data_IF_739274050814
#
_entry.id   IF_739274050814
#
_cell.length_a   1.000
_cell.length_b   1.000
_cell.length_c   1.000
_cell.angle_alpha   90.00
_cell.angle_beta   90.00
_cell.angle_gamma   90.00
#
_symmetry.space_group_name_H-M   'P 1'
#
loop_
_entity.id
_entity.type
_entity.pdbx_description
1 polymer ?
#
# COMPACT_ATOMS: atom_id res chain seq x y z
N UNK A 1 18.13 -4.18 11.37
CA UNK A 1 19.48 -4.51 12.60
C UNK A 1 18.50 -4.56 14.04
N UNK A 2 18.28 -3.17 14.81
CA UNK A 2 18.25 -2.99 16.15
C UNK A 2 17.11 -4.05 16.56
N UNK A 3 16.26 -3.54 15.76
CA UNK A 3 14.65 -4.69 15.85
C UNK A 3 15.11 -6.26 16.36
N UNK A 4 15.79 -6.76 14.94
CA UNK A 4 16.63 -8.49 14.82
C UNK A 4 16.81 -8.22 16.03
N UNK A 5 17.92 -7.41 16.65
CA UNK A 5 18.27 -7.84 18.12
C UNK A 5 17.79 -7.76 19.25
N UNK A 6 16.87 -7.16 19.53
CA UNK A 6 15.63 -6.78 20.11
C UNK A 6 15.00 -7.83 20.38
N UNK A 7 14.17 -8.72 19.35
CA UNK A 7 13.50 -9.70 19.31
C UNK A 7 14.25 -11.01 20.26
N UNK A 8 15.59 -11.35 19.04
CA UNK A 8 16.73 -12.31 19.91
C UNK A 8 16.58 -12.14 21.53
N UNK A 9 16.98 -11.17 21.84
CA UNK A 9 17.61 -11.16 22.93
C UNK A 9 16.12 -11.31 24.08
N UNK A 10 15.00 -11.32 23.68
CA UNK A 10 13.49 -11.56 24.03
C UNK A 10 13.57 -13.01 24.05
N UNK A 11 14.15 -13.42 23.31
CA UNK A 11 13.59 -14.87 22.33
C UNK A 11 12.15 -15.13 21.70
N UNK A 12 11.52 -13.66 21.35
CA UNK A 12 10.20 -13.62 20.25
C UNK A 12 10.73 -13.32 18.79
N UNK A 13 9.74 -14.64 18.33
CA UNK A 13 9.80 -14.42 16.77
C UNK A 13 8.70 -12.99 15.77
N UNK A 14 8.75 -13.43 14.79
CA UNK A 14 8.01 -12.12 14.11
C UNK A 14 6.37 -12.20 14.76
N UNK A 15 5.97 -13.35 14.67
CA UNK A 15 4.76 -13.27 14.71
C UNK A 15 4.51 -13.73 16.33
N UNK A 16 5.08 -14.03 16.92
CA UNK A 16 4.66 -14.23 18.74
C UNK A 16 4.50 -13.57 19.39
N UNK A 17 3.03 -13.79 20.36
CA UNK A 17 2.38 -12.69 20.76
C UNK A 17 3.84 -12.35 22.10
N UNK A 18 3.94 -10.81 22.93
CA UNK A 18 4.77 -10.62 23.59
C UNK A 18 4.33 -11.23 24.86
N UNK A 19 5.86 -12.14 25.40
CA UNK A 19 5.74 -12.38 26.86
C UNK A 19 5.32 -11.71 28.22
N UNK A 20 4.82 -12.18 29.13
CA UNK A 20 4.06 -11.25 29.84
C UNK A 20 5.50 -10.78 31.17
N UNK A 21 5.55 -9.81 31.82
CA UNK A 21 6.81 -8.91 32.56
C UNK A 21 7.11 -9.81 33.29
N UNK A 22 6.45 -10.33 34.23
CA UNK A 22 6.57 -11.31 35.17
C UNK A 22 6.27 -12.92 35.07
N UNK A 23 6.84 -13.19 33.59
CA UNK A 23 7.57 -14.64 33.73
C UNK A 23 8.66 -14.78 33.60
N UNK A 24 9.58 -15.33 34.32
CA UNK A 24 10.51 -15.44 34.26
C UNK A 24 10.86 -16.97 33.44
N UNK A 25 11.97 -15.90 32.19
CA UNK A 25 11.97 -17.36 30.82
C UNK A 25 13.57 -17.26 30.86
N UNK A 26 14.02 -18.61 30.72
CA UNK A 26 15.77 -19.18 30.45
C UNK A 26 15.77 -19.36 29.74
N UNK A 27 16.74 -19.75 29.10
CA UNK A 27 17.79 -20.05 27.94
C UNK A 27 18.08 -21.73 27.94
N UNK A 28 17.21 -22.18 27.17
CA UNK A 28 17.49 -23.72 27.05
C UNK A 28 19.14 -24.41 27.37
N UNK A 29 18.98 -25.41 28.20
CA UNK A 29 20.51 -25.65 28.44
C UNK A 29 21.45 -24.47 29.32
N UNK A 30 20.78 -23.12 29.46
CA UNK A 30 21.89 -22.50 30.09
C UNK A 30 21.01 -21.89 31.32
N UNK A 31 21.59 -20.93 32.16
CA UNK A 31 20.68 -20.18 33.51
C UNK A 31 20.76 -18.89 32.98
N UNK A 32 20.87 -18.65 31.88
CA UNK A 32 20.79 -16.82 31.25
C UNK A 32 19.22 -16.90 31.32
N UNK A 33 18.67 -15.85 31.80
CA UNK A 33 17.67 -15.23 31.74
C UNK A 33 17.44 -14.37 30.58
N UNK A 34 16.11 -14.60 29.84
CA UNK A 34 15.73 -13.90 28.40
C UNK A 34 15.49 -12.44 29.10
N UNK A 35 15.67 -10.99 28.54
CA UNK A 35 14.63 -10.15 28.71
C UNK A 35 13.45 -9.94 28.22
N UNK A 36 12.55 -9.73 29.40
CA UNK A 36 11.34 -9.26 29.09
C UNK A 36 10.88 -7.87 28.88
N UNK A 37 10.54 -6.98 28.19
CA UNK A 37 10.05 -5.65 28.11
C UNK A 37 8.66 -5.28 28.72
N UNK A 38 8.53 -4.53 29.55
CA UNK A 38 8.18 -4.22 30.06
C UNK A 38 6.52 -3.28 29.89
N UNK A 39 5.57 -3.56 29.01
CA UNK A 39 4.99 -2.44 28.41
C UNK A 39 3.87 -1.25 28.83
N UNK A 40 3.86 -2.12 29.85
CA UNK A 40 2.55 -1.33 31.02
C UNK A 40 3.68 -0.20 30.82
N UNK A 41 5.09 -0.25 31.45
CA UNK A 41 5.94 1.02 31.94
C UNK A 41 6.32 1.93 30.65
N UNK A 42 7.08 2.76 31.18
CA UNK A 42 7.89 3.62 29.73
C UNK A 42 9.15 3.35 29.98
N UNK A 43 9.91 4.15 29.29
CA UNK A 43 11.50 4.29 28.39
C UNK A 43 12.34 3.82 29.59
N UNK A 44 12.04 4.99 30.85
CA UNK A 44 13.04 5.02 32.15
C UNK A 44 12.84 4.03 33.31
N UNK A 45 11.97 2.89 32.89
CA UNK A 45 12.03 1.43 33.84
C UNK A 45 13.11 0.66 33.60
N UNK A 46 13.69 0.81 35.11
CA UNK A 46 15.39 0.03 34.69
C UNK A 46 15.47 -1.47 34.39
N UNK A 47 14.32 -2.48 34.17
CA UNK A 47 14.71 -3.43 33.40
C UNK A 47 14.37 -2.91 31.73
N UNK A 48 13.56 -2.28 31.50
CA UNK A 48 13.70 -1.45 29.81
C UNK A 48 14.87 -0.83 29.53
N UNK A 49 15.33 0.26 30.55
CA UNK A 49 16.39 0.76 30.65
C UNK A 49 17.72 -0.40 29.88
N UNK A 50 17.92 -1.19 30.94
CA UNK A 50 19.07 -2.65 30.72
C UNK A 50 18.61 -3.28 29.46
N UNK A 51 17.50 -3.49 29.32
CA UNK A 51 17.16 -4.10 27.83
C UNK A 51 17.73 -3.27 26.45
N UNK A 52 17.77 -1.98 26.77
CA UNK A 52 18.10 -0.80 26.01
C UNK A 52 19.52 -1.11 25.53
N UNK A 53 20.16 -1.13 27.08
CA UNK A 53 21.76 -1.14 26.87
C UNK A 53 22.38 -1.98 26.27
N UNK A 54 21.61 -3.36 26.45
CA UNK A 54 22.10 -4.30 25.87
C UNK A 54 21.62 -4.64 24.24
N UNK A 55 20.80 -4.28 24.38
CA UNK A 55 20.56 -4.81 22.66
C UNK A 55 21.54 -2.84 22.18
N UNK A 56 21.96 -1.93 22.57
CA UNK A 56 22.81 -1.20 21.63
C UNK A 56 24.15 -1.76 21.93
N UNK A 57 24.21 -2.37 23.17
CA UNK A 57 26.04 -2.85 23.35
C UNK A 57 25.79 -4.34 22.24
N UNK A 58 24.88 -5.05 21.95
CA UNK A 58 24.85 -5.94 20.94
C UNK A 58 25.39 -5.76 19.34
N UNK A 59 24.17 -4.86 18.89
CA UNK A 59 24.76 -3.85 17.83
C UNK A 59 25.71 -3.15 17.97
N UNK A 60 26.12 -2.77 18.33
CA UNK A 60 27.86 -2.29 18.57
C UNK A 60 28.17 -2.95 18.69
N UNK A 61 28.73 -4.38 19.06
CA UNK A 61 29.98 -5.09 18.55
C UNK A 61 29.51 -5.90 17.16
N UNK A 62 28.45 -6.22 16.79
CA UNK A 62 28.73 -6.32 15.49
C UNK A 62 28.83 -5.02 14.01
N UNK A 63 28.58 -4.05 14.67
CA UNK A 63 29.12 -2.93 13.72
C UNK A 63 30.48 -2.45 14.35
N UNK A 64 31.15 -2.58 15.22
CA UNK A 64 33.09 -3.42 15.31
C UNK A 64 33.77 -3.95 14.45
N UNK A 65 32.91 -5.30 13.95
CA UNK A 65 33.64 -6.35 12.94
C UNK A 65 34.80 -5.90 11.85
N UNK A 66 35.21 -5.85 11.87
CA UNK A 66 36.37 -4.64 10.84
C UNK A 66 36.42 -5.59 9.43
N UNK A 67 35.44 -6.61 8.99
CA UNK A 67 34.57 -7.19 8.27
C UNK A 67 33.58 -7.10 7.75
N UNK A 68 33.77 -5.80 6.99
CA UNK A 68 32.32 -4.77 6.12
C UNK A 68 31.22 -5.66 5.27
N UNK A 69 32.25 -6.89 5.03
CA UNK A 69 31.10 -7.72 3.88
C UNK A 69 30.39 -8.29 4.58
N UNK A 70 30.39 -8.82 5.87
CA UNK A 70 29.27 -9.52 6.75
C UNK A 70 28.32 -8.29 7.27
N UNK A 71 28.13 -7.04 6.88
CA UNK A 71 27.75 -6.04 7.27
C UNK A 71 26.34 -5.61 6.32
N UNK A 72 24.89 -5.11 6.40
CA UNK A 72 23.94 -4.38 5.47
C UNK A 72 24.65 -3.07 5.01
N UNK A 73 24.69 -3.26 3.44
CA UNK A 73 25.54 -2.59 2.37
C UNK A 73 25.04 -0.59 3.24
N UNK A 74 24.28 -0.26 3.54
CA UNK A 74 23.76 0.85 4.19
C UNK A 74 24.34 1.07 5.55
N UNK A 75 25.01 0.20 6.10
CA UNK A 75 25.24 0.38 7.21
C UNK A 75 27.14 0.76 7.42
N UNK A 76 27.52 1.05 6.03
CA UNK A 76 29.11 0.95 5.81
C UNK A 76 29.52 2.54 5.40
N UNK A 77 28.01 2.94 5.49
CA UNK A 77 28.72 4.67 4.93
C UNK A 77 29.78 5.48 6.00
N UNK A 78 30.70 5.37 5.45
CA UNK A 78 31.99 6.01 6.03
C UNK A 78 31.62 7.62 6.65
N UNK A 79 30.23 7.97 5.98
CA UNK A 79 30.26 9.86 7.07
C UNK A 79 29.19 9.21 8.30
N UNK A 80 28.88 7.78 8.53
CA UNK A 80 27.92 7.71 9.97
C UNK A 80 28.83 6.95 10.60
N UNK A 81 28.63 7.93 12.01
CA UNK A 81 29.65 7.58 13.43
C UNK A 81 28.69 6.68 14.21
N UNK A 82 28.81 5.20 14.35
CA UNK A 82 27.61 5.29 15.22
C UNK A 82 28.56 5.01 16.40
N UNK A 83 27.66 5.22 17.35
CA UNK A 83 27.59 5.51 18.88
C UNK A 83 26.81 4.72 19.80
N UNK A 84 26.92 4.11 21.20
CA UNK A 84 26.13 3.51 21.83
C UNK A 84 24.98 4.35 22.14
N UNK A 85 25.07 5.33 22.80
CA UNK A 85 23.75 6.82 22.87
C UNK A 85 22.38 6.24 21.80
N UNK A 86 23.13 6.60 20.61
CA UNK A 86 22.33 6.60 19.49
C UNK A 86 21.27 4.85 19.26
N UNK A 87 22.32 4.12 19.32
CA UNK A 87 21.80 2.93 19.40
C UNK A 87 20.79 2.72 20.28
N UNK A 88 21.30 2.75 21.53
CA UNK A 88 20.13 2.90 22.74
C UNK A 88 18.90 3.69 22.15
N UNK A 89 18.56 5.34 21.74
CA UNK A 89 17.61 5.95 21.38
C UNK A 89 16.86 5.26 20.06
N UNK A 90 17.82 4.79 19.51
CA UNK A 90 16.71 3.97 18.26
C UNK A 90 16.07 2.12 18.93
N UNK A 91 16.76 1.65 20.11
CA UNK A 91 16.12 0.39 21.08
C UNK A 91 14.95 0.93 21.07
N UNK A 92 14.89 2.16 22.14
CA UNK A 92 14.00 2.78 22.49
C UNK A 92 12.45 3.24 21.82
N UNK A 93 12.96 4.06 20.77
CA UNK A 93 11.63 3.54 18.95
C UNK A 93 11.22 2.79 18.93
N UNK A 94 12.28 1.45 18.51
CA UNK A 94 11.73 0.63 18.32
C UNK A 94 10.73 -0.27 19.71
N UNK A 95 11.46 -0.31 21.13
CA UNK A 95 10.45 -0.22 22.03
C UNK A 95 9.11 0.49 21.61
N UNK A 96 9.33 1.77 21.47
CA UNK A 96 7.69 1.85 21.52
C UNK A 96 6.55 1.62 20.29
N UNK A 97 7.42 1.06 19.38
CA UNK A 97 6.39 0.46 17.88
C UNK A 97 6.42 -0.98 18.65
N UNK A 98 6.97 -1.75 19.29
CA UNK A 98 6.39 -3.22 19.55
C UNK A 98 5.17 -2.43 21.24
N UNK A 99 5.29 -1.83 21.90
CA UNK A 99 4.12 -1.30 22.62
C UNK A 99 3.09 -1.27 22.16
N UNK A 100 3.04 -0.47 20.64
CA UNK A 100 2.07 -0.20 20.43
C UNK A 100 1.60 -1.59 19.40
N UNK A 101 2.58 -2.33 19.08
CA UNK A 101 2.14 -4.01 18.78
C UNK A 101 1.41 -5.06 19.77
N UNK A 102 1.91 -4.97 20.90
CA UNK A 102 1.49 -5.33 21.54
C UNK A 102 -0.15 -5.06 22.25
N UNK A 103 -0.07 -3.85 22.95
CA UNK A 103 -1.35 -2.67 22.71
C UNK A 103 -3.02 -3.45 21.79
N UNK A 104 -2.39 -3.39 20.25
CA UNK A 104 -3.01 -3.99 19.59
C UNK A 104 -3.15 -5.41 19.39
N UNK A 105 -2.32 -6.51 20.14
CA UNK A 105 -2.64 -7.90 20.69
C UNK A 105 -3.75 -7.73 21.51
N UNK A 106 -3.97 -7.11 22.79
CA UNK A 106 -4.60 -6.81 23.62
C UNK A 106 -6.07 -6.51 23.28
N UNK A 107 -5.80 -5.38 22.66
CA UNK A 107 -7.39 -4.55 22.54
C UNK A 107 -7.58 -4.90 20.96
N UNK A 108 -8.82 -5.32 20.60
CA UNK A 108 -9.51 -5.46 19.44
C UNK A 108 -9.95 -4.13 18.51
N UNK A 109 -10.02 -3.71 18.80
CA UNK A 109 -10.13 -1.94 18.94
C UNK A 109 -9.05 -1.70 18.11
N UNK A 110 -7.97 -1.84 18.91
CA UNK A 110 -6.79 -0.74 18.06
C UNK A 110 -6.25 -1.79 16.86
N UNK A 111 -6.46 -3.05 17.38
CA UNK A 111 -6.07 -4.06 16.14
C UNK A 111 -6.88 -3.18 14.80
N UNK A 112 -8.23 -3.76 14.80
CA UNK A 112 -9.07 -2.99 13.81
C UNK A 112 -8.49 -1.74 13.18
N UNK A 113 -8.30 -0.49 13.84
CA UNK A 113 -8.07 0.33 13.42
C UNK A 113 -6.33 0.75 12.46
N UNK A 114 -5.45 -0.57 13.12
CA UNK A 114 -4.33 -0.37 12.67
C UNK A 114 -4.31 -0.85 11.29
N UNK A 115 -4.94 -2.54 11.39
CA UNK A 115 -5.67 -3.57 9.95
C UNK A 115 -6.07 -2.44 8.97
N UNK A 116 -7.02 -0.81 9.28
CA UNK A 116 -7.69 -0.26 8.38
C UNK A 116 -6.68 1.51 8.14
N UNK A 117 -5.95 1.69 8.96
CA UNK A 117 -4.61 2.39 8.41
C UNK A 117 -3.58 1.57 7.98
N UNK A 118 -3.29 0.72 7.42
CA UNK A 118 -2.27 -0.01 6.81
C UNK A 118 -2.71 -0.86 5.50
N UNK A 119 -4.09 -0.88 5.55
CA UNK A 119 -4.94 -1.11 4.40
C UNK A 119 -5.00 0.16 3.56
N UNK A 120 -5.31 1.22 4.23
CA UNK A 120 -5.27 2.76 4.03
C UNK A 120 -4.07 3.05 2.93
N UNK A 121 -3.43 3.13 3.89
CA UNK A 121 -1.73 3.39 3.51
C UNK A 121 -1.10 2.57 1.96
N UNK A 122 -1.18 1.08 2.23
CA UNK A 122 -1.32 0.47 0.84
C UNK A 122 -1.92 0.78 -0.29
N UNK A 123 -3.54 1.09 -0.08
CA UNK A 123 -3.82 1.93 -1.14
C UNK A 123 -3.57 3.14 -1.56
N UNK A 124 -2.68 3.93 -1.16
CA UNK A 124 -2.91 5.35 -0.96
C UNK A 124 -1.46 5.17 -1.81
N UNK A 125 -0.20 4.18 -1.74
CA UNK A 125 1.16 3.87 -2.12
C UNK A 125 0.66 3.56 -3.56
N UNK A 126 -0.14 2.50 -3.87
CA UNK A 126 -0.69 1.86 -4.64
C UNK A 126 -1.38 3.08 -6.04
N UNK A 127 -2.27 3.68 -5.73
CA UNK A 127 -2.47 4.98 -5.87
C UNK A 127 -1.36 5.84 -6.80
N UNK A 128 -0.77 6.16 -5.83
CA UNK A 128 0.69 7.07 -6.50
C UNK A 128 1.45 6.30 -7.51
N UNK A 129 1.44 4.92 -7.36
CA UNK A 129 2.79 4.09 -8.16
C UNK A 129 1.78 3.88 -9.30
N UNK A 130 0.55 3.94 -9.56
CA UNK A 130 -0.09 3.81 -10.55
C UNK A 130 -0.58 5.12 -11.35
N UNK A 131 -0.33 6.27 -10.65
CA UNK A 131 -0.70 7.98 -10.96
C UNK A 131 0.50 7.47 -12.08
N UNK A 132 1.75 7.88 -11.08
CA UNK A 132 3.04 7.69 -12.10
C UNK A 132 3.16 7.04 -12.72
N UNK A 133 3.09 6.12 -13.05
CA UNK A 133 3.00 4.73 -14.72
C UNK A 133 2.36 5.68 -15.54
N UNK A 134 0.87 5.61 -15.36
CA UNK A 134 0.23 6.24 -16.34
C UNK A 134 0.61 7.89 -16.80
N UNK A 135 1.31 8.55 -15.94
CA UNK A 135 1.63 9.68 -16.33
C UNK A 135 2.71 9.19 -17.13
N UNK A 136 3.74 8.98 -16.86
CA UNK A 136 5.17 8.76 -17.15
C UNK A 136 5.26 8.29 -18.55
N UNK A 137 4.24 7.16 -19.01
CA UNK A 137 3.78 6.39 -19.91
C UNK A 137 2.83 6.23 -21.04
N UNK A 138 1.76 5.74 -19.97
CA UNK A 138 0.31 5.84 -20.56
C UNK A 138 0.06 7.21 -21.36
N UNK A 139 0.25 8.24 -21.01
CA UNK A 139 0.06 9.54 -21.00
C UNK A 139 0.79 9.62 -22.85
N UNK A 140 2.00 9.92 -22.96
CA UNK A 140 2.73 10.01 -24.31
C UNK A 140 2.17 9.37 -25.31
N UNK A 141 2.03 7.70 -24.71
CA UNK A 141 1.44 6.70 -26.10
C UNK A 141 0.03 7.33 -26.19
N UNK A 142 -0.74 7.53 -25.73
CA UNK A 142 -2.16 7.78 -25.83
C UNK A 142 -2.61 9.53 -26.54
N UNK A 143 -1.72 10.59 -26.49
CA UNK A 143 -1.24 11.26 -26.67
C UNK A 143 -0.93 10.60 -28.13
N UNK A 144 -0.04 10.01 -28.72
CA UNK A 144 0.69 9.96 -29.80
C UNK A 144 -0.72 9.08 -30.71
N UNK A 145 -1.38 8.46 -30.26
CA UNK A 145 -2.46 7.33 -30.89
C UNK A 145 -3.50 8.23 -31.13
N UNK A 146 -4.18 9.15 -30.20
CA UNK A 146 -5.30 9.64 -29.82
C UNK A 146 -5.19 11.31 -30.19
N UNK A 147 -3.93 11.72 -30.44
CA UNK A 147 -3.97 13.66 -30.50
C UNK A 147 -4.48 14.32 -29.55
N UNK A 148 -4.83 13.54 -28.78
CA UNK A 148 -5.38 14.54 -27.49
C UNK A 148 -4.43 14.25 -26.12
N UNK A 149 -4.46 15.32 -25.40
CA UNK A 149 -3.37 14.98 -23.86
C UNK A 149 -4.22 14.69 -22.57
N UNK A 150 -4.61 13.46 -22.11
CA UNK A 150 -5.25 13.49 -21.16
C UNK A 150 -4.45 13.57 -19.80
N UNK A 151 -3.10 14.52 -19.56
CA UNK A 151 -2.45 14.77 -18.67
C UNK A 151 -3.34 15.34 -17.45
N UNK A 152 -4.58 16.13 -18.42
CA UNK A 152 -5.15 16.75 -16.92
C UNK A 152 -6.21 15.89 -16.08
N UNK A 153 -6.76 14.81 -16.73
CA UNK A 153 -7.48 13.53 -16.24
C UNK A 153 -6.80 13.16 -15.18
N UNK A 154 -5.42 13.44 -15.03
CA UNK A 154 -5.08 12.34 -13.94
C UNK A 154 -4.31 12.77 -12.73
N UNK A 155 -5.38 12.17 -11.29
CA UNK A 155 -5.27 12.19 -10.22
C UNK A 155 -5.31 11.55 -9.38
N UNK A 156 -3.85 10.98 -8.81
CA UNK A 156 -3.69 9.91 -7.95
C UNK A 156 -5.07 9.34 -7.12
N UNK A 157 -5.47 10.29 -6.61
CA UNK A 157 -7.15 10.02 -5.70
C UNK A 157 -8.17 9.78 -6.81
N UNK A 158 -7.80 9.89 -8.20
CA UNK A 158 -8.72 9.08 -9.16
C UNK A 158 -8.28 7.68 -9.21
N UNK A 159 -7.36 7.41 -9.06
CA UNK A 159 -7.16 5.68 -9.15
C UNK A 159 -8.03 5.01 -8.85
N UNK A 160 -8.34 3.86 -8.90
CA UNK A 160 -8.74 2.79 -8.44
C UNK A 160 -8.16 2.18 -7.16
N UNK A 161 -9.31 1.82 -6.30
CA UNK A 161 -8.03 0.87 -5.20
C UNK A 161 -7.67 -0.63 -5.60
N UNK A 162 -6.64 -1.07 -4.98
CA UNK A 162 -6.43 -2.60 -5.37
C UNK A 162 -6.20 -3.28 -4.12
N UNK A 163 -6.83 -4.30 -3.64
CA UNK A 163 -6.87 -5.33 -2.64
C UNK A 163 -5.84 -6.44 -2.78
N UNK A 164 -5.06 -6.55 -1.88
CA UNK A 164 -4.13 -8.45 -2.09
C UNK A 164 -5.06 -8.96 -1.30
N UNK A 165 -6.17 -9.11 -0.70
CA UNK A 165 -6.67 -10.30 -0.37
C UNK A 165 -8.51 -9.88 -0.09
N UNK A 166 -8.94 -10.79 0.87
CA UNK A 166 -9.80 -10.37 1.61
C UNK A 166 -10.58 -9.34 2.69
N UNK A 167 -9.79 -8.26 2.49
CA UNK A 167 -9.70 -7.44 3.55
C UNK A 167 -11.24 -6.92 4.05
N UNK A 168 -12.47 -7.47 3.28
CA UNK A 168 -13.55 -7.48 4.20
C UNK A 168 -14.18 -8.41 5.18
N UNK A 169 -12.97 -9.41 5.29
CA UNK A 169 -13.54 -10.68 6.11
C UNK A 169 -14.53 -11.64 5.32
N UNK A 170 -14.04 -11.47 4.05
CA UNK A 170 -14.22 -12.99 3.55
C UNK A 170 -13.02 -13.90 3.97
N UNK A 171 -13.18 -15.05 3.66
CA UNK A 171 -11.98 -16.41 3.72
C UNK A 171 -11.08 -16.00 2.82
N UNK A 172 -9.88 -16.18 2.83
CA UNK A 172 -8.77 -15.96 1.95
C UNK A 172 -9.15 -16.81 1.01
N UNK A 173 -9.20 -18.95 1.37
CA UNK A 173 -9.29 -19.63 0.45
C UNK A 173 -10.59 -19.01 -0.53
N UNK A 174 -11.39 -19.19 -0.14
CA UNK A 174 -12.64 -18.61 -0.93
C UNK A 174 -12.42 -17.17 -1.78
N UNK A 175 -11.92 -15.82 -1.59
CA UNK A 175 -11.03 -15.18 -2.36
C UNK A 175 -10.70 -15.94 -3.51
N UNK A 176 -9.13 -16.43 -2.84
CA UNK A 176 -8.75 -16.77 -3.94
C UNK A 176 -9.24 -17.82 -5.09
N UNK A 177 -9.77 -18.63 -4.57
CA UNK A 177 -10.78 -19.41 -5.57
C UNK A 177 -11.60 -18.42 -6.50
N UNK A 178 -12.27 -17.55 -6.30
CA UNK A 178 -12.85 -16.50 -6.78
C UNK A 178 -12.27 -15.45 -7.69
N UNK A 179 -10.85 -15.55 -7.41
CA UNK A 179 -10.05 -14.72 -7.99
C UNK A 179 -9.27 -15.64 -9.01
N UNK A 180 -9.08 -16.94 -8.44
CA UNK A 180 -8.96 -17.84 -9.75
C UNK A 180 -9.78 -18.08 -10.59
N UNK A 181 -10.66 -18.20 -10.21
CA UNK A 181 -11.52 -18.65 -11.26
C UNK A 181 -11.86 -17.13 -12.44
N UNK A 182 -12.19 -15.84 -12.00
CA UNK A 182 -12.28 -14.95 -12.74
C UNK A 182 -11.25 -14.77 -13.50
N UNK A 183 -9.83 -15.13 -12.98
CA UNK A 183 -8.71 -14.73 -13.88
C UNK A 183 -8.24 -16.34 -15.11
N UNK A 184 -8.93 -17.11 -14.65
CA UNK A 184 -8.36 -18.49 -15.30
C UNK A 184 -9.38 -19.56 -15.98
N UNK A 185 -10.75 -18.96 -15.80
CA UNK A 185 -11.65 -19.26 -16.11
C UNK A 185 -12.14 -21.03 -15.56
N UNK A 186 -11.27 -21.51 -15.21
CA UNK A 186 -11.12 -22.82 -14.22
C UNK A 186 -11.92 -23.00 -13.04
N UNK A 187 -12.91 -24.10 -13.00
CA UNK A 187 -13.87 -24.54 -12.30
C UNK A 187 -12.95 -25.41 -10.77
N UNK A 188 -12.90 -24.99 -9.54
CA UNK A 188 -12.36 -26.17 -8.65
C UNK A 188 -10.40 -26.07 -8.51
N UNK A 189 -10.10 -25.29 -8.19
CA UNK A 189 -8.76 -24.91 -8.45
C UNK A 189 -7.83 -25.95 -6.96
N UNK A 190 -6.96 -26.23 -6.98
CA UNK A 190 -6.53 -26.93 -5.75
C UNK A 190 -5.78 -26.23 -4.44
N UNK A 191 -5.72 -26.35 -3.84
CA UNK A 191 -4.67 -25.41 -2.93
C UNK A 191 -3.42 -25.57 -2.89
N UNK A 192 -3.03 -25.98 -3.76
CA UNK A 192 -1.58 -25.81 -4.21
C UNK A 192 -1.92 -24.67 -5.30
N UNK A 193 -2.67 -25.05 -5.99
CA UNK A 193 -2.92 -23.70 -7.47
C UNK A 193 -2.81 -22.65 -6.85
N UNK A 194 -3.36 -22.60 -5.42
CA UNK A 194 -4.05 -21.22 -5.29
C UNK A 194 -2.87 -20.47 -4.23
N UNK A 195 -2.01 -21.15 -3.79
CA UNK A 195 -0.72 -20.92 -2.84
C UNK A 195 0.03 -20.39 -3.74
N UNK A 196 0.31 -21.07 -5.20
CA UNK A 196 1.48 -20.24 -5.97
C UNK A 196 1.03 -19.11 -6.75
N UNK A 197 -0.24 -18.73 -6.60
CA UNK A 197 -0.54 -17.14 -7.37
C UNK A 197 -0.69 -16.28 -6.14
N UNK A 198 -0.84 -15.37 -6.53
CA UNK A 198 -1.00 -13.68 -6.07
C UNK A 198 -2.15 -12.85 -6.64
N UNK A 199 -3.05 -12.45 -6.64
CA UNK A 199 -3.71 -11.70 -6.79
C UNK A 199 -3.70 -10.20 -6.40
N UNK A 200 -4.46 -8.91 -7.42
CA UNK A 200 -4.64 -7.72 -7.17
C UNK A 200 -5.76 -7.50 -7.45
N UNK A 201 -6.99 -7.65 -7.03
CA UNK A 201 -8.22 -7.74 -6.76
C UNK A 201 -8.65 -5.97 -7.09
N UNK A 202 -8.91 -5.40 -8.60
CA UNK A 202 -9.56 -3.58 -8.46
C UNK A 202 -10.81 -3.47 -7.64
N UNK A 203 -10.97 -2.97 -7.07
CA UNK A 203 -12.46 -1.98 -6.07
C UNK A 203 -12.70 -1.13 -7.23
N UNK A 204 -13.59 -1.21 -7.67
CA UNK A 204 -14.57 -0.22 -8.85
C UNK A 204 -15.11 0.97 -8.39
N UNK A 205 -14.86 2.09 -8.70
CA UNK A 205 -15.09 3.01 -7.59
C UNK A 205 -16.35 3.10 -8.28
N UNK A 206 -17.49 3.30 -7.68
CA UNK A 206 -19.48 3.60 -7.93
C UNK A 206 -19.40 5.25 -8.90
N UNK A 207 -18.76 5.98 -7.74
CA UNK A 207 -18.84 7.63 -8.32
C UNK A 207 -17.97 7.72 -9.81
N UNK A 208 -17.05 6.78 -10.40
CA UNK A 208 -16.43 7.59 -11.57
C UNK A 208 -16.98 7.32 -12.75
N UNK A 209 -17.28 7.67 -13.48
CA UNK A 209 -18.19 7.36 -15.05
C UNK A 209 -17.58 6.09 -15.77
N UNK A 210 -18.16 5.69 -16.57
CA UNK A 210 -17.97 4.51 -17.83
C UNK A 210 -16.56 5.50 -18.75
N UNK A 211 -16.95 6.07 -18.56
CA UNK A 211 -16.06 7.36 -19.76
C UNK A 211 -15.10 7.54 -19.14
N UNK A 212 -14.32 7.95 -18.36
CA UNK A 212 -13.11 8.36 -17.37
C UNK A 212 -12.44 6.91 -17.37
N UNK A 213 -13.59 5.95 -16.40
CA UNK A 213 -13.03 4.29 -16.54
C UNK A 213 -12.36 3.72 -17.82
N UNK A 214 -13.09 4.24 -19.10
CA UNK A 214 -12.51 4.22 -20.22
C UNK A 214 -11.09 4.63 -20.77
N UNK A 215 -11.06 5.63 -20.17
CA UNK A 215 -9.74 6.41 -20.85
C UNK A 215 -8.57 5.32 -19.23
N UNK A 216 -8.86 6.09 -18.60
CA UNK A 216 -7.79 4.97 -17.38
C UNK A 216 -7.58 3.71 -17.72
N UNK A 217 -8.58 2.81 -18.51
CA UNK A 217 -8.14 1.75 -18.26
C UNK A 217 -7.27 1.49 -19.90
N UNK A 218 -7.52 2.49 -20.81
CA UNK A 218 -6.71 2.89 -21.94
C UNK A 218 -5.26 3.11 -21.64
N UNK A 219 -5.17 4.15 -20.87
CA UNK A 219 -3.69 4.52 -20.33
C UNK A 219 -3.28 3.47 -19.69
N UNK A 220 -3.83 2.42 -19.06
CA UNK A 220 -2.55 1.24 -18.17
C UNK A 220 -2.44 0.23 -18.91
N UNK A 221 -3.68 0.39 -20.61
CA UNK A 221 -3.14 -0.88 -21.18
C UNK A 221 -1.55 -0.52 -21.97
N UNK A 222 -2.01 0.43 -22.90
CA UNK A 222 -0.54 1.43 -23.05
C UNK A 222 0.52 1.00 -22.29
N UNK A 223 0.60 1.29 -20.80
CA UNK A 223 1.76 1.22 -19.96
C UNK A 223 2.32 -0.41 -19.94
N UNK A 224 0.99 -0.84 -19.93
CA UNK A 224 1.89 -2.32 -19.87
C UNK A 224 1.96 -3.09 -20.96
N UNK A 225 1.40 -2.69 -22.31
CA UNK A 225 1.94 -3.15 -23.55
C UNK A 225 3.70 -2.30 -23.85
N UNK A 226 4.10 -1.17 -23.19
CA UNK A 226 4.90 -0.69 -23.37
C UNK A 226 6.10 -1.22 -22.28
N UNK A 227 6.27 -2.65 -21.39
CA UNK A 227 6.80 -2.85 -20.81
C UNK A 227 7.31 -4.06 -21.41
N UNK A 228 8.90 -3.92 -21.41
CA UNK A 228 9.06 -5.61 -21.59
C UNK A 228 8.82 -6.95 -21.15
N UNK A 229 8.54 -8.15 -22.16
CA UNK A 229 7.88 -9.07 -21.47
C UNK A 229 8.95 -9.91 -20.57
N UNK A 230 9.74 -9.87 -20.56
CA UNK A 230 10.99 -9.97 -19.29
C UNK A 230 10.82 -9.05 -17.99
N UNK A 231 10.23 -7.97 -18.31
CA UNK A 231 9.75 -6.62 -16.91
C UNK A 231 8.27 -7.29 -16.31
N UNK A 232 7.77 -7.51 -17.52
CA UNK A 232 6.42 -7.76 -17.06
C UNK A 232 6.30 -9.13 -16.09
N UNK A 233 7.48 -10.65 -16.24
CA UNK A 233 7.11 -11.23 -15.84
C UNK A 233 7.45 -10.90 -13.99
N UNK A 234 8.19 -10.11 -13.82
CA UNK A 234 8.59 -9.70 -12.42
C UNK A 234 7.25 -9.20 -11.67
N UNK A 235 6.20 -8.92 -12.24
CA UNK A 235 4.85 -8.38 -11.42
C UNK A 235 4.36 -9.65 -11.46
N UNK A 236 4.79 -10.04 -9.85
CA UNK A 236 4.07 -11.45 -9.53
C UNK A 236 2.59 -11.76 -9.09
N UNK A 237 2.01 -10.90 -9.01
CA UNK A 237 0.48 -10.52 -8.78
C UNK A 237 -0.55 -10.51 -10.29
N UNK A 238 -1.29 -11.46 -10.54
CA UNK A 238 -2.54 -11.09 -11.03
C UNK A 238 -3.54 -10.19 -10.91
N UNK A 239 -3.43 -8.99 -11.65
CA UNK A 239 -4.22 -8.15 -11.42
C UNK A 239 -6.29 -8.76 -12.08
N UNK A 240 -6.82 -8.53 -11.40
CA UNK A 240 -8.29 -9.23 -11.71
C UNK A 240 -9.03 -7.80 -11.47
N UNK A 241 -9.88 -7.84 -12.58
CA UNK A 241 -10.77 -6.90 -13.62
C UNK A 241 -12.21 -7.65 -13.03
N UNK A 242 -13.43 -6.74 -12.76
CA UNK A 242 -14.54 -6.90 -13.38
C UNK A 242 -15.34 -8.19 -11.99
N UNK A 243 -14.76 -7.90 -11.00
CA UNK A 243 -15.55 -8.26 -9.65
C UNK A 243 -16.51 -8.07 -9.44
N UNK A 244 -17.44 -7.96 -8.51
CA UNK A 244 -17.94 -7.29 -7.62
C UNK A 244 -17.77 -6.26 -6.90
N UNK A 245 -16.87 -6.33 -6.49
CA UNK A 245 -16.08 -5.67 -5.32
C UNK A 245 -16.14 -4.01 -5.81
N UNK A 246 -17.23 -3.23 -5.17
CA UNK A 246 -17.16 -2.03 -5.07
C UNK A 246 -16.96 -0.84 -4.37
N UNK A 247 -16.89 0.09 -4.14
CA UNK A 247 -16.71 1.60 -3.23
C UNK A 247 -17.63 2.84 -4.10
N UNK A 248 -18.34 3.17 -2.90
CA UNK A 248 -18.65 4.49 -2.44
C UNK A 248 -18.52 5.39 -2.07
N UNK A 249 -16.73 5.56 -1.98
CA UNK A 249 -15.79 6.60 -1.55
C UNK A 249 -15.69 7.63 -2.70
N UNK A 250 -15.88 8.39 -1.91
CA UNK A 250 -15.50 9.50 -3.46
C UNK A 250 -14.03 9.86 -3.31
N UNK A 251 -13.13 10.42 -4.22
CA UNK A 251 -11.96 10.87 -4.06
C UNK A 251 -12.21 12.28 -3.12
N UNK A 252 -11.54 13.08 -2.26
CA UNK A 252 -10.80 14.40 -2.02
C UNK A 252 -10.62 15.13 -3.63
N UNK A 253 -10.38 14.96 -4.14
CA UNK A 253 -10.16 16.00 -5.35
C UNK A 253 -11.35 15.43 -6.53
N UNK A 254 -12.00 16.56 -6.78
CA UNK A 254 -13.57 16.45 -7.52
C UNK A 254 -13.22 16.27 -8.98
N UNK A 255 -13.89 15.53 -9.55
CA UNK A 255 -12.89 14.84 -11.12
C UNK A 255 -14.17 15.94 -12.01
N UNK A 256 -13.72 16.13 -13.26
CA UNK A 256 -14.32 16.96 -14.12
C UNK A 256 -15.98 15.86 -13.86
N UNK A 257 -16.88 16.89 -14.99
CA UNK A 257 -18.18 16.43 -14.75
C UNK A 257 -18.47 15.71 -15.70
N UNK A 258 -17.72 15.58 -16.98
CA UNK A 258 -18.02 14.27 -17.41
C UNK A 258 -17.31 12.89 -16.76
N UNK A 259 -16.32 13.08 -16.00
CA UNK A 259 -15.85 11.79 -15.32
C UNK A 259 -16.87 11.24 -13.87
N UNK A 260 -17.94 11.84 -13.51
CA UNK A 260 -19.03 11.80 -12.53
C UNK A 260 -19.78 10.82 -12.97
N UNK A 261 -20.35 9.74 -12.24
CA UNK A 261 -21.45 9.12 -12.31
C UNK A 261 -22.64 9.67 -11.43
N UNK A 262 -23.32 10.25 -12.41
CA UNK A 262 -24.61 11.36 -12.02
C UNK A 262 -25.57 10.21 -11.27
N UNK A 263 -25.74 8.89 -11.62
CA UNK A 263 -26.41 8.12 -10.81
C UNK A 263 -26.34 7.76 -9.16
N UNK A 264 -24.49 7.46 -9.37
CA UNK A 264 -24.20 7.63 -7.73
C UNK A 264 -23.98 9.15 -6.90
N UNK A 265 -23.92 10.19 -7.79
CA UNK A 265 -23.90 11.43 -7.50
C UNK A 265 -25.52 11.66 -6.61
N UNK A 266 -26.39 11.41 -7.21
CA UNK A 266 -27.81 11.50 -6.40
C UNK A 266 -28.26 10.82 -5.27
N UNK A 267 -27.65 9.73 -5.57
CA UNK A 267 -28.00 8.88 -4.35
C UNK A 267 -26.98 9.15 -3.25
N UNK A 268 -25.62 9.68 -3.38
CA UNK A 268 -24.92 9.42 -2.31
C UNK A 268 -24.21 10.87 -1.83
N UNK A 269 -25.43 12.04 -2.29
CA UNK A 269 -24.90 13.29 -2.20
C UNK A 269 -25.25 13.93 -0.64
N UNK A 270 -26.19 13.34 -0.03
CA UNK A 270 -25.86 13.75 0.97
C UNK A 270 -25.20 13.04 2.03
N UNK A 271 -24.71 11.68 1.86
CA UNK A 271 -24.11 10.92 2.74
C UNK A 271 -22.76 11.71 2.75
N UNK A 272 -22.28 12.08 1.31
CA UNK A 272 -21.00 12.99 1.59
C UNK A 272 -20.48 14.37 1.21
N UNK A 273 -21.85 14.74 1.39
CA UNK A 273 -22.22 16.36 0.96
C UNK A 273 -20.74 17.03 1.80
N UNK A 274 -19.70 16.79 2.91
CA UNK A 274 -18.85 17.96 3.15
C UNK A 274 -17.51 17.49 2.46
N UNK A 275 -17.52 16.43 1.25
CA UNK A 275 -16.44 16.14 0.37
C UNK A 275 -16.48 16.31 -0.42
N UNK A 276 -18.06 16.44 -1.59
CA UNK A 276 -18.44 16.66 -2.31
C UNK A 276 -19.05 18.15 -3.15
N UNK A 277 -18.66 19.01 -2.23
CA UNK A 277 -19.18 20.32 -2.58
C UNK A 277 -19.10 21.16 -3.59
N UNK A 278 -18.02 20.89 -4.32
CA UNK A 278 -17.68 21.28 -5.57
C UNK A 278 -17.85 20.28 -7.18
N UNK A 279 -18.15 19.35 -6.41
CA UNK A 279 -18.20 18.41 -7.63
C UNK A 279 -19.75 18.95 -8.59
N UNK A 280 -19.52 18.53 -9.52
CA UNK A 280 -20.37 19.64 -10.71
C UNK A 280 -20.10 20.99 -11.44
N UNK A 281 -19.04 21.42 -11.14
CA UNK A 281 -18.31 22.85 -10.82
C UNK A 281 -17.33 22.64 -11.63
N UNK A 282 -16.44 21.64 -12.61
CA UNK A 282 -15.52 21.48 -13.31
C UNK A 282 -16.03 21.40 -14.05
N UNK A 283 -15.68 21.90 -15.04
CA UNK A 283 -16.46 22.01 -16.66
C UNK A 283 -15.07 20.78 -17.82
N UNK A 284 -16.42 20.37 -18.55
CA UNK A 284 -14.92 19.05 -19.36
C UNK A 284 -14.14 19.57 -20.11
N UNK A 285 -12.70 19.61 -19.74
CA UNK A 285 -11.86 19.53 -21.13
C UNK A 285 -11.86 19.24 -22.32
N UNK A 286 -11.07 20.08 -23.32
CA UNK A 286 -11.19 19.87 -24.45
C UNK A 286 -10.79 18.59 -25.05
N UNK A 287 -11.43 18.23 -25.73
CA UNK A 287 -10.77 16.64 -26.37
C UNK A 287 -11.49 15.41 -25.46
N UNK A 288 -12.53 15.99 -24.52
CA UNK A 288 -12.95 14.85 -23.45
C UNK A 288 -14.35 15.00 -23.50
N UNK A 289 -15.32 14.08 -22.62
CA UNK A 289 -16.78 14.42 -22.49
C UNK A 289 -18.09 14.83 -23.48
N UNK A 290 -18.31 16.24 -23.06
CA UNK A 290 -19.28 17.36 -24.10
C UNK A 290 -18.69 17.61 -25.05
N UNK A 291 -17.05 17.70 -24.78
CA UNK A 291 -15.80 18.60 -25.52
C UNK A 291 -15.53 17.70 -26.81
N UNK A 292 -15.79 16.30 -26.64
CA UNK A 292 -15.01 15.63 -27.54
C UNK A 292 -15.56 16.50 -29.09
N UNK A 293 -14.31 16.64 -30.06
CA UNK A 293 -14.80 16.52 -31.47
C UNK A 293 -15.33 17.99 -31.55
N UNK A 294 -14.97 19.20 -30.72
CA UNK A 294 -15.05 20.59 -30.85
C UNK A 294 -13.97 21.33 -31.50
N UNK A 295 -13.08 20.58 -31.56
CA UNK A 295 -11.62 21.15 -32.25
C UNK A 295 -11.67 20.35 -33.85
N UNK A 296 -12.43 19.82 -34.68
CA UNK A 296 -12.57 19.34 -35.95
C UNK A 296 -12.95 20.21 -36.79
N UNK A 297 -13.42 21.41 -36.68
CA UNK A 297 -14.60 22.40 -37.58
C UNK A 297 -14.10 24.10 -37.77
N UNK A 298 -12.84 24.12 -37.19
CA UNK A 298 -12.46 25.67 -37.50
C UNK A 298 -11.16 25.73 -38.44
N UNK A 299 -10.87 25.00 -39.11
CA UNK A 299 -10.55 24.79 -40.85
C UNK A 299 -11.32 25.26 -41.78
N UNK A 300 -12.28 26.52 -41.68
CA UNK A 300 -13.06 27.14 -42.77
C UNK A 300 -12.76 27.82 -43.57
N UNK A 301 -12.19 27.01 -44.78
CA UNK A 301 -12.69 27.28 -46.37
C UNK A 301 -12.79 28.77 -46.28
N UNK A 302 -11.60 29.72 -46.46
CA UNK A 302 -11.35 31.08 -47.47
C UNK A 302 -10.51 30.92 -48.23
N UNK A 303 -10.69 31.22 -49.41
CA UNK A 303 -11.62 31.41 -50.64
C UNK A 303 -11.36 31.38 -51.94
N UNK A 304 -12.58 31.62 -52.59
CA UNK A 304 -12.37 32.25 -54.10
C UNK A 304 -10.88 31.89 -54.95
#
# INVERSE_FOLDING_TARGET
LVSRKFRRVCNVSVKDKWPDPSEERFADGTNEQYYTPNFTEGVKHDGNAALFEKIAELVFEELKVSDKTIREPELNDAKIRWNQSSLVEFAKDKFRQFKNDWKAQEDPEKRRKREKNQRTNRWSQRRDEKYTRLLNVGVPEYKKIHGTDPTILLCADHMSDEASGPEDGEDEIEWKRRMFTTTFGAANPTEEQLKGVKFQEVIKPNWRSEELSAIFHKLRSLWWDSIPAKQQLTYHARRVTDTERNTNLPPLMAPFNFGINNEWLEECRETYAAVIGDWGQHPDPDGFGTKKGENGDADGNQGD
#
